data_IF_738226206686
#
_entry.id   IF_738226206686
#
_cell.length_a   1.000
_cell.length_b   1.000
_cell.length_c   1.000
_cell.angle_alpha   90.00
_cell.angle_beta   90.00
_cell.angle_gamma   90.00
#
_symmetry.space_group_name_H-M   'P 1'
#
loop_
_entity.id
_entity.type
_entity.pdbx_description
1 polymer ?
#
# COMPACT_ATOMS: atom_id res chain seq x y z
N UNK A 1 -11.65 11.06 6.10
CA UNK A 1 -11.66 12.65 5.85
C UNK A 1 -9.75 12.41 6.07
N UNK A 2 -8.74 12.91 5.04
CA UNK A 2 -7.29 12.55 4.94
C UNK A 2 -6.61 14.14 4.53
N UNK A 3 -6.29 14.94 5.60
CA UNK A 3 -5.27 16.34 5.36
C UNK A 3 -4.02 16.26 5.86
N UNK A 4 -3.61 16.71 4.43
CA UNK A 4 -2.35 16.92 5.03
C UNK A 4 -1.91 18.41 5.33
N UNK A 5 -1.97 18.38 6.67
CA UNK A 5 -1.68 20.30 7.65
C UNK A 5 -0.37 20.95 7.40
N UNK A 6 0.52 20.69 6.58
CA UNK A 6 1.68 21.23 6.66
C UNK A 6 1.81 22.09 4.81
N UNK A 7 0.29 21.93 4.20
CA UNK A 7 0.35 22.93 2.90
C UNK A 7 -1.01 23.79 3.51
N UNK A 8 -0.76 24.52 2.78
CA UNK A 8 -1.96 25.83 3.39
C UNK A 8 -2.92 25.98 2.63
N UNK A 9 -3.53 24.64 2.06
CA UNK A 9 -5.28 25.00 1.84
C UNK A 9 -5.54 23.72 2.24
N UNK A 10 -7.00 23.79 3.08
CA UNK A 10 -7.98 22.92 3.45
C UNK A 10 -8.46 21.67 2.49
N UNK A 11 -8.02 21.04 2.83
CA UNK A 11 -8.21 19.01 2.00
C UNK A 11 -9.58 19.06 1.76
N UNK A 12 -9.93 18.53 0.93
CA UNK A 12 -11.43 18.05 0.87
C UNK A 12 -11.27 16.35 0.12
N UNK A 13 -11.93 15.38 1.47
CA UNK A 13 -11.84 13.93 1.54
C UNK A 13 -12.70 13.50 0.00
N UNK A 14 -11.69 11.97 -0.26
CA UNK A 14 -12.23 11.31 -0.79
C UNK A 14 -12.16 9.88 0.01
N UNK A 15 -13.08 9.25 0.73
CA UNK A 15 -13.66 8.36 1.38
C UNK A 15 -12.16 7.38 1.88
N UNK A 16 -11.07 8.02 1.95
CA UNK A 16 -10.07 6.92 2.19
C UNK A 16 -9.12 6.94 1.29
N UNK A 17 -9.01 7.62 -0.13
CA UNK A 17 -8.15 8.03 -1.08
C UNK A 17 -7.47 8.79 -1.61
N UNK A 18 -6.23 9.14 -1.20
CA UNK A 18 -5.70 10.59 -2.46
C UNK A 18 -4.84 10.14 -3.10
N UNK A 19 -4.28 11.11 -4.17
CA UNK A 19 -3.13 10.30 -4.88
C UNK A 19 -2.50 11.77 -4.95
N UNK A 20 -1.04 11.90 -5.10
CA UNK A 20 -0.32 13.40 -4.97
C UNK A 20 0.60 13.14 -5.93
N UNK A 21 0.59 13.80 -7.17
CA UNK A 21 2.01 13.84 -8.41
C UNK A 21 2.96 14.60 -7.69
N UNK A 22 4.21 13.63 -7.11
CA UNK A 22 5.32 14.76 -7.06
C UNK A 22 6.65 14.10 -7.89
N UNK A 23 7.54 15.12 -8.42
CA UNK A 23 8.50 14.53 -9.26
C UNK A 23 9.54 14.80 -8.14
N UNK A 24 9.96 14.69 -6.81
CA UNK A 24 10.83 14.12 -5.91
C UNK A 24 10.08 13.88 -4.78
N UNK A 25 9.77 12.58 -4.71
CA UNK A 25 8.68 11.73 -4.13
C UNK A 25 9.77 11.71 -2.63
N UNK A 26 10.59 11.61 -2.25
CA UNK A 26 11.78 11.26 -0.91
C UNK A 26 11.83 12.82 -0.50
N UNK A 27 11.75 13.80 -1.38
CA UNK A 27 11.62 15.24 -0.31
C UNK A 27 10.31 15.56 0.26
N UNK A 28 9.36 14.72 -0.97
CA UNK A 28 7.81 15.23 -0.10
C UNK A 28 7.65 13.96 0.64
N UNK A 29 7.85 13.02 1.07
CA UNK A 29 8.06 11.89 2.21
C UNK A 29 9.01 12.79 3.15
N UNK A 30 10.16 13.14 3.16
CA UNK A 30 10.99 13.84 4.04
C UNK A 30 10.32 15.05 4.59
N UNK A 31 9.27 15.47 3.85
CA UNK A 31 8.48 17.23 4.34
C UNK A 31 6.91 16.75 5.20
N UNK A 32 7.06 15.42 4.89
CA UNK A 32 5.98 14.73 5.72
C UNK A 32 6.23 13.90 7.20
N UNK A 33 7.63 13.71 7.16
CA UNK A 33 8.32 13.52 8.54
C UNK A 33 8.44 14.24 9.65
N UNK A 34 7.59 15.33 9.87
CA UNK A 34 7.74 16.47 10.76
C UNK A 34 5.97 16.19 11.86
N UNK A 35 6.24 16.17 13.31
CA UNK A 35 5.43 16.10 13.79
C UNK A 35 3.79 16.88 13.23
N UNK A 36 2.73 15.78 13.21
CA UNK A 36 1.86 17.06 12.93
C UNK A 36 1.44 17.22 11.48
N UNK A 37 1.78 16.12 10.43
CA UNK A 37 2.00 16.35 8.90
C UNK A 37 0.69 16.25 8.15
N UNK A 38 -0.07 14.71 8.58
CA UNK A 38 -0.90 14.18 8.22
C UNK A 38 -2.30 13.81 9.10
N UNK A 39 -3.05 14.44 8.97
CA UNK A 39 -4.64 14.28 9.65
C UNK A 39 -5.57 13.37 9.36
N UNK A 40 -5.93 12.03 9.67
CA UNK A 40 -7.01 11.27 9.03
C UNK A 40 -8.17 11.08 10.24
N UNK A 41 -9.46 11.58 9.66
CA UNK A 41 -10.36 11.05 10.44
C UNK A 41 -10.45 11.89 11.84
N UNK A 42 -9.74 12.83 12.06
CA UNK A 42 -9.50 13.91 13.39
C UNK A 42 -8.54 13.29 14.37
N UNK A 43 -7.38 12.59 13.41
CA UNK A 43 -6.10 12.09 14.63
C UNK A 43 -5.18 12.57 13.39
N UNK A 44 -4.34 12.83 14.16
CA UNK A 44 -2.76 13.30 13.78
C UNK A 44 -2.11 12.46 13.80
N UNK A 45 -1.28 11.73 12.35
CA UNK A 45 -0.93 10.89 11.89
C UNK A 45 0.67 11.24 11.53
N UNK A 46 1.89 10.34 12.07
CA UNK A 46 3.42 10.60 11.10
C UNK A 46 3.24 9.76 9.92
N UNK A 47 4.81 9.33 9.56
CA UNK A 47 5.17 8.77 8.75
C UNK A 47 5.20 7.13 9.04
N UNK A 48 5.64 7.08 10.61
CA UNK A 48 5.62 5.64 11.08
C UNK A 48 4.05 5.14 11.17
N UNK A 49 2.83 5.96 11.33
CA UNK A 49 1.95 5.18 11.26
C UNK A 49 1.22 4.46 10.22
N UNK A 50 2.09 4.77 8.90
CA UNK A 50 1.96 3.98 7.72
C UNK A 50 3.09 2.98 7.29
N UNK A 51 2.20 1.80 6.39
CA UNK A 51 2.69 1.03 5.55
C UNK A 51 3.26 1.51 4.51
N UNK A 52 4.24 1.74 4.37
CA UNK A 52 5.19 2.58 2.99
C UNK A 52 5.15 0.87 1.97
N UNK A 53 4.76 0.94 0.75
CA UNK A 53 4.79 -0.08 -0.24
C UNK A 53 5.42 0.66 -1.29
N UNK A 54 6.74 0.30 -1.89
CA UNK A 54 7.03 0.72 -3.09
C UNK A 54 7.60 -0.50 -4.47
N UNK A 55 7.41 -0.16 -5.72
CA UNK A 55 7.66 -1.28 -6.48
C UNK A 55 9.12 -2.19 -5.84
N UNK A 56 10.08 -2.02 -4.65
CA UNK A 56 11.24 -2.39 -4.79
C UNK A 56 10.78 -3.39 -2.90
N UNK A 57 9.53 -2.67 -2.23
CA UNK A 57 9.16 -3.47 -1.31
C UNK A 57 8.94 -5.48 -1.31
N UNK A 58 10.05 -5.40 -0.53
CA UNK A 58 10.08 -7.66 -0.55
C UNK A 58 8.91 -7.77 0.02
N UNK A 59 8.50 -8.93 -0.34
CA UNK A 59 7.32 -9.92 0.18
C UNK A 59 7.71 -10.25 1.69
N UNK A 60 8.94 -10.11 1.92
CA UNK A 60 9.46 -10.52 3.40
C UNK A 60 8.97 -9.43 4.65
N UNK A 61 9.05 -8.49 3.96
CA UNK A 61 8.53 -7.22 4.88
C UNK A 61 6.96 -7.07 4.91
N UNK A 62 6.13 -7.78 4.38
CA UNK A 62 4.77 -7.59 4.50
C UNK A 62 4.59 -8.98 5.19
N UNK A 63 5.45 -10.56 4.69
CA UNK A 63 4.85 -11.73 5.09
C UNK A 63 5.85 -11.86 6.21
N UNK A 64 5.54 -12.46 7.06
CA UNK A 64 6.70 -12.78 7.78
C UNK A 64 6.07 -14.11 8.85
N UNK A 65 6.83 -15.21 9.17
CA UNK A 65 6.51 -16.45 10.25
C UNK A 65 6.46 -15.74 11.66
N UNK A 66 6.03 -14.87 11.99
CA UNK A 66 5.79 -14.59 13.55
C UNK A 66 4.39 -14.46 13.95
N UNK A 67 4.04 -14.97 15.12
CA UNK A 67 3.19 -15.25 16.13
C UNK A 67 2.14 -14.21 15.60
N UNK A 68 2.08 -12.86 15.36
CA UNK A 68 0.74 -12.27 15.07
C UNK A 68 0.70 -11.69 13.69
N UNK A 69 2.04 -12.31 12.63
CA UNK A 69 1.22 -11.98 11.21
C UNK A 69 0.85 -13.37 10.39
N UNK A 70 0.64 -12.66 9.14
CA UNK A 70 -0.63 -13.38 8.66
C UNK A 70 -0.05 -14.81 8.24
N UNK A 71 0.98 -15.54 7.67
CA UNK A 71 1.55 -16.47 7.54
C UNK A 71 1.32 -17.26 8.59
N UNK A 72 2.02 -17.24 9.71
CA UNK A 72 1.88 -17.63 10.98
C UNK A 72 -0.06 -17.97 11.17
N UNK A 73 -0.45 -17.06 11.30
CA UNK A 73 -1.93 -17.46 11.68
C UNK A 73 -2.32 -18.30 10.95
N UNK A 74 -2.47 -18.12 9.45
CA UNK A 74 -3.06 -18.88 7.96
C UNK A 74 -2.61 -20.60 8.09
N UNK A 75 -1.26 -20.80 9.10
CA UNK A 75 -0.80 -21.75 9.33
C UNK A 75 -1.43 -22.68 10.54
N UNK A 76 -1.12 -21.50 11.37
CA UNK A 76 -1.37 -22.45 13.01
C UNK A 76 -3.20 -23.02 13.10
N UNK A 77 -4.23 -21.81 12.32
CA UNK A 77 -5.64 -22.24 12.43
C UNK A 77 -5.92 -23.22 11.10
N UNK A 78 -4.78 -23.84 10.29
CA UNK A 78 -5.29 -25.01 9.31
C UNK A 78 -5.73 -26.06 9.92
N UNK A 79 -7.01 -26.79 10.12
CA UNK A 79 -7.01 -28.14 10.83
C UNK A 79 -5.55 -29.33 10.65
N UNK A 80 -4.74 -29.00 9.45
CA UNK A 80 -3.82 -30.15 9.04
C UNK A 80 -2.56 -29.74 10.27
N UNK A 81 -2.73 -28.75 10.69
CA UNK A 81 -1.56 -28.27 11.35
C UNK A 81 -1.54 -28.67 12.96
N UNK A 82 -2.83 -29.48 13.31
CA UNK A 82 -2.50 -30.22 14.47
C UNK A 82 -1.07 -30.58 14.76
N UNK A 83 -0.46 -30.40 16.26
CA UNK A 83 0.69 -31.08 16.45
C UNK A 83 0.52 -32.53 16.38
N UNK A 84 0.24 -33.62 16.38
CA UNK A 84 -0.14 -34.94 16.13
C UNK A 84 -0.25 -35.18 14.93
N UNK A 85 -0.54 -34.32 13.56
CA UNK A 85 -0.43 -34.85 12.49
C UNK A 85 0.69 -34.38 11.71
N UNK A 86 1.28 -33.42 12.39
CA UNK A 86 2.65 -32.55 11.43
C UNK A 86 4.20 -33.36 12.38
N UNK A 87 3.71 -34.21 13.46
CA UNK A 87 4.89 -34.42 14.45
C UNK A 87 4.47 -35.84 14.92
N UNK A 88 4.74 -36.74 14.46
CA UNK A 88 4.48 -38.27 15.33
C UNK A 88 5.07 -37.85 16.30
N UNK A 89 4.41 -37.05 17.62
CA UNK A 89 4.57 -36.80 18.89
C UNK A 89 5.08 -37.78 19.73
N UNK A 90 4.73 -39.18 19.82
CA UNK A 90 4.40 -40.17 20.56
C UNK A 90 6.17 -40.71 20.44
N UNK A 91 6.76 -40.95 18.94
CA UNK A 91 7.53 -41.10 18.41
C UNK A 91 8.77 -39.72 19.16
N UNK A 92 8.57 -38.53 19.28
CA UNK A 92 9.82 -37.83 19.84
C UNK A 92 9.49 -37.90 21.23
N UNK A 93 8.39 -38.03 21.72
CA UNK A 93 8.39 -38.47 23.62
C UNK A 93 9.05 -39.83 23.39
N UNK A 94 9.31 -41.11 22.60
CA UNK A 94 9.76 -42.27 22.48
C UNK A 94 11.42 -41.61 22.87
N UNK A 95 11.74 -41.30 21.83
CA UNK A 95 13.11 -40.21 22.07
C UNK A 95 13.96 -39.18 23.17
N UNK A 96 12.69 -38.77 23.98
CA UNK A 96 12.86 -37.75 25.05
C UNK A 96 13.25 -38.98 26.13
N UNK A 97 12.35 -39.81 26.21
CA UNK A 97 12.43 -41.00 27.23
C UNK A 97 14.04 -41.60 27.59
N UNK A 98 14.16 -42.17 25.71
CA UNK A 98 15.41 -42.60 25.76
C UNK A 98 16.67 -42.15 26.00
N UNK A 99 16.73 -40.78 25.78
CA UNK A 99 17.92 -40.10 25.72
C UNK A 99 17.80 -39.49 27.48
N UNK A 100 16.61 -39.62 28.34
CA UNK A 100 16.84 -39.15 30.07
C UNK A 100 17.09 -40.66 30.33
N UNK A 101 16.80 -42.22 29.93
CA UNK A 101 17.52 -43.22 30.33
C UNK A 101 19.22 -43.10 29.68
N UNK A 102 19.63 -42.72 29.34
CA UNK A 102 20.98 -42.78 28.60
C UNK A 102 21.58 -41.58 29.94
N UNK A 103 21.04 -41.16 30.00
CA UNK A 103 21.73 -39.64 30.71
C UNK A 103 21.75 -40.62 32.06
N UNK A 104 20.35 -41.19 32.41
CA UNK A 104 20.39 -41.44 33.84
C UNK A 104 19.67 -40.27 34.88
N UNK A 105 18.98 -39.60 34.12
CA UNK A 105 18.58 -38.42 34.48
C UNK A 105 16.91 -38.28 33.67
N UNK A 106 16.05 -37.36 34.41
CA UNK A 106 14.98 -36.38 33.91
C UNK A 106 15.67 -34.95 33.31
N UNK A 107 16.38 -34.61 32.51
CA UNK A 107 16.70 -33.61 31.80
C UNK A 107 16.17 -33.32 30.84
N UNK A 108 15.62 -33.79 29.90
CA UNK A 108 14.59 -33.30 28.82
C UNK A 108 13.33 -33.82 28.70
N UNK A 109 12.91 -32.56 27.94
CA UNK A 109 11.52 -32.78 28.25
C UNK A 109 11.07 -32.21 26.49
N UNK A 110 10.28 -33.16 25.81
CA UNK A 110 9.60 -32.72 24.40
C UNK A 110 8.23 -31.28 25.00
N UNK A 111 8.70 -30.24 24.14
CA UNK A 111 8.02 -29.37 24.36
C UNK A 111 7.88 -28.28 23.21
N UNK A 112 7.00 -28.77 21.60
CA UNK A 112 6.91 -28.30 20.42
C UNK A 112 6.63 -26.69 20.87
N UNK A 113 7.72 -25.98 19.99
CA UNK A 113 7.26 -24.94 19.96
C UNK A 113 6.85 -24.31 18.37
N UNK A 114 5.36 -24.29 17.90
CA UNK A 114 5.26 -24.16 16.43
C UNK A 114 6.00 -23.08 15.99
N UNK A 115 6.22 -22.18 16.28
CA UNK A 115 6.48 -20.67 15.66
C UNK A 115 8.13 -21.28 15.38
N UNK A 116 8.92 -21.64 16.29
CA UNK A 116 10.58 -22.39 15.80
C UNK A 116 10.12 -23.48 15.08
N UNK A 117 9.58 -24.19 14.90
CA UNK A 117 9.28 -25.53 13.68
C UNK A 117 8.83 -24.72 12.35
N UNK A 118 8.07 -23.80 12.40
CA UNK A 118 7.59 -23.09 10.91
C UNK A 118 8.52 -22.37 10.25
N UNK A 119 8.92 -21.96 11.24
CA UNK A 119 10.65 -21.23 10.61
C UNK A 119 11.71 -22.19 10.42
N UNK A 120 11.51 -23.21 10.54
CA UNK A 120 12.84 -24.08 10.00
C UNK A 120 11.91 -24.86 9.05
N UNK A 121 11.05 -24.88 8.50
CA UNK A 121 10.76 -26.15 7.50
C UNK A 121 10.18 -24.99 6.25
N UNK A 122 9.92 -24.30 6.27
CA UNK A 122 9.79 -22.79 5.50
C UNK A 122 10.45 -21.71 5.77
N UNK A 123 11.09 -21.45 4.18
CA UNK A 123 11.98 -20.10 4.17
C UNK A 123 11.29 -19.42 3.09
N UNK A 124 11.24 -18.13 3.49
CA UNK A 124 10.86 -17.03 2.87
C UNK A 124 11.99 -16.39 1.77
N UNK A 125 11.76 -16.46 0.34
CA UNK A 125 12.56 -15.35 -0.55
C UNK A 125 12.54 -14.35 -0.55
N UNK A 126 13.80 -13.63 0.21
CA UNK A 126 13.54 -12.54 1.02
C UNK A 126 14.37 -11.82 -0.37
N UNK A 127 14.35 -12.05 -1.80
CA UNK A 127 14.66 -11.55 -2.90
C UNK A 127 13.10 -11.13 -4.13
N UNK A 128 12.03 -12.06 -3.42
CA UNK A 128 11.06 -11.51 -4.18
C UNK A 128 10.19 -10.05 -3.94
N UNK A 129 10.14 -9.38 -4.75
CA UNK A 129 9.80 -7.83 -4.51
C UNK A 129 8.02 -8.27 -5.01
N UNK A 130 7.01 -6.68 -4.02
CA UNK A 130 5.97 -7.32 -4.60
C UNK A 130 5.67 -7.30 -6.09
N UNK A 131 4.41 -7.60 -6.26
CA UNK A 131 3.73 -7.48 -7.60
C UNK A 131 2.39 -7.15 -7.71
N UNK A 132 1.60 -6.47 -8.78
CA UNK A 132 0.00 -6.64 -8.82
C UNK A 132 -0.52 -7.50 -7.75
N UNK A 133 -0.45 -8.77 -7.98
CA UNK A 133 -1.20 -9.75 -7.17
C UNK A 133 -0.99 -10.56 -6.35
N UNK A 134 0.17 -10.26 -5.92
CA UNK A 134 0.80 -10.42 -4.24
C UNK A 134 0.30 -8.88 -3.15
N UNK A 135 0.16 -8.12 -3.63
CA UNK A 135 -0.30 -6.70 -3.21
C UNK A 135 -1.74 -6.62 -2.70
N UNK A 136 -2.45 -7.38 -3.93
CA UNK A 136 -3.92 -7.43 -4.08
C UNK A 136 -4.11 -8.71 -2.96
N UNK A 137 -3.57 -9.54 -3.18
CA UNK A 137 -3.67 -10.76 -1.97
C UNK A 137 -3.31 -10.09 -0.57
N UNK A 138 -2.57 -9.43 -0.08
CA UNK A 138 -2.29 -8.66 1.01
C UNK A 138 -3.18 -7.98 1.60
N UNK A 139 -3.68 -6.92 0.57
CA UNK A 139 -4.80 -6.13 1.12
C UNK A 139 -5.80 -6.84 1.52
N UNK A 140 -6.48 -8.11 0.73
CA UNK A 140 -7.47 -8.75 0.93
C UNK A 140 -7.77 -9.80 2.15
N UNK A 141 -5.99 -10.05 2.63
CA UNK A 141 -5.78 -10.91 4.00
C UNK A 141 -5.41 -10.67 4.70
N UNK A 142 -5.65 -9.12 5.08
CA UNK A 142 -4.69 -8.68 5.89
C UNK A 142 -5.68 -7.75 6.71
N UNK A 143 -6.30 -8.32 7.75
CA UNK A 143 -7.25 -8.20 8.43
C UNK A 143 -6.94 -7.45 10.58
N UNK A 144 -7.06 -6.23 10.53
CA UNK A 144 -7.23 -5.48 11.77
C UNK A 144 -8.51 -4.70 12.04
N UNK A 145 -8.62 -4.65 13.49
CA UNK A 145 -9.77 -3.90 14.62
C UNK A 145 -9.62 -2.77 13.68
N UNK A 146 -9.16 -1.79 12.92
CA UNK A 146 -9.29 -0.97 12.57
C UNK A 146 -9.01 -0.69 10.91
N UNK A 147 -9.21 0.76 10.48
CA UNK A 147 -8.49 1.24 9.17
C UNK A 147 -7.23 1.03 9.64
N UNK A 148 -6.18 0.55 8.55
CA UNK A 148 -4.80 0.94 8.13
C UNK A 148 -4.57 1.33 6.92
N UNK A 149 -3.66 2.78 7.53
CA UNK A 149 -3.29 3.85 6.47
C UNK A 149 -1.46 2.91 5.87
N UNK A 150 -1.89 3.14 4.67
CA UNK A 150 -0.73 3.05 3.82
C UNK A 150 -0.20 3.79 2.57
N UNK A 151 0.97 3.72 2.42
CA UNK A 151 1.60 4.71 1.29
C UNK A 151 1.74 4.05 -0.11
N UNK A 152 1.26 4.08 -0.97
CA UNK A 152 1.42 3.47 -2.53
C UNK A 152 2.67 4.63 -2.73
N UNK A 153 3.92 3.98 -2.58
CA UNK A 153 5.28 4.94 -3.06
C UNK A 153 5.43 4.36 -4.92
N UNK A 154 5.22 5.65 -6.20
CA UNK A 154 5.58 5.13 -7.26
C UNK A 154 5.00 3.46 -7.72
N UNK A 155 4.15 3.41 -7.11
CA UNK A 155 3.64 2.03 -8.20
C UNK A 155 3.02 2.32 -9.17
N UNK A 156 3.13 1.78 -10.10
CA UNK A 156 2.25 1.98 -11.71
C UNK A 156 1.41 0.73 -12.11
N UNK A 157 1.97 -0.75 -11.20
CA UNK A 157 1.10 -1.92 -11.76
C UNK A 157 -0.16 -2.13 -10.92
N UNK A 158 -0.36 -0.93 -10.41
CA UNK A 158 -2.12 -1.17 -9.99
C UNK A 158 -2.82 0.04 -10.16
N UNK A 159 -4.00 0.04 -10.23
CA UNK A 159 -5.42 1.12 -10.94
C UNK A 159 -5.80 1.45 -9.94
N UNK A 160 -6.77 2.34 -9.86
CA UNK A 160 -7.49 3.10 -8.64
C UNK A 160 -8.64 2.05 -8.60
N UNK A 161 -9.16 1.72 -9.76
CA UNK A 161 -10.33 0.14 -9.27
C UNK A 161 -9.85 -0.86 -8.96
N UNK A 162 -8.98 -1.21 -8.66
CA UNK A 162 -8.37 -2.62 -8.02
C UNK A 162 -8.47 -1.81 -6.33
N UNK A 163 -7.89 -0.92 -5.57
CA UNK A 163 -7.98 -0.01 -4.42
C UNK A 163 -9.88 -0.11 -4.07
N UNK A 164 -10.31 0.47 -4.65
CA UNK A 164 -11.83 0.80 -4.34
C UNK A 164 -12.40 -0.17 -3.02
N UNK A 165 -12.29 -1.35 -3.71
CA UNK A 165 -12.73 -2.50 -2.70
C UNK A 165 -12.24 -2.76 -1.21
N UNK A 166 -11.21 -1.93 -1.55
CA UNK A 166 -10.75 -1.81 0.24
C UNK A 166 -11.20 -0.42 0.76
N UNK A 167 -11.36 0.25 0.47
CA UNK A 167 -11.28 1.60 0.85
C UNK A 167 -12.08 1.80 2.65
N UNK A 168 -13.12 0.73 2.95
CA UNK A 168 -13.82 0.25 3.82
C UNK A 168 -12.51 0.10 4.71
N UNK A 169 -11.23 -0.23 4.60
CA UNK A 169 -10.38 -0.83 5.72
C UNK A 169 -9.01 -0.10 5.48
N UNK A 170 -8.81 0.28 4.53
CA UNK A 170 -7.53 0.83 4.42
C UNK A 170 -7.48 2.58 3.95
N UNK A 171 -7.12 3.62 4.41
CA UNK A 171 -7.13 4.98 4.08
C UNK A 171 -5.14 4.84 2.94
N UNK A 172 -5.33 5.47 1.89
CA UNK A 172 -4.26 5.37 0.93
C UNK A 172 -3.64 6.70 0.84
N UNK A 173 -2.87 6.95 0.62
CA UNK A 173 -2.41 7.86 0.01
C UNK A 173 -1.06 7.40 -1.16
N UNK A 174 -1.36 7.47 -2.49
CA UNK A 174 -0.68 7.27 -3.45
C UNK A 174 0.33 8.30 -3.96
N UNK A 175 1.62 8.01 -3.81
CA UNK A 175 2.64 9.10 -4.34
C UNK A 175 3.41 8.76 -5.62
N UNK A 176 2.90 9.23 -6.30
CA UNK A 176 3.46 8.89 -7.98
C UNK A 176 3.98 10.16 -9.00
N UNK A 177 5.40 9.66 -9.46
CA UNK A 177 6.04 11.00 -10.49
C UNK A 177 4.67 11.20 -11.50
N UNK A 178 3.92 10.13 -12.34
CA UNK A 178 3.12 10.39 -13.03
C UNK A 178 1.68 9.43 -12.93
N UNK A 179 1.06 10.09 -12.39
CA UNK A 179 -0.36 9.61 -11.35
C UNK A 179 -1.76 9.01 -12.80
N UNK A 180 -1.52 9.62 -13.74
CA UNK A 180 -2.16 9.20 -15.16
C UNK A 180 -2.09 7.57 -15.08
N UNK A 181 -1.01 6.77 -15.21
CA UNK A 181 -0.83 5.58 -14.93
C UNK A 181 -2.06 4.83 -14.34
N UNK A 182 -2.15 5.33 -13.44
CA UNK A 182 -3.17 4.79 -12.39
C UNK A 182 -4.67 4.74 -12.75
N UNK A 183 -4.93 6.10 -13.49
CA UNK A 183 -6.30 5.76 -13.54
C UNK A 183 -7.19 4.96 -14.38
N UNK A 184 -8.45 5.02 -14.39
CA UNK A 184 -8.79 4.32 -15.45
C UNK A 184 -10.22 5.23 -16.51
N UNK A 185 -10.73 6.12 -15.83
CA UNK A 185 -11.49 7.01 -16.24
C UNK A 185 -10.65 8.97 -16.30
N UNK A 186 -11.66 9.46 -16.49
CA UNK A 186 -11.25 11.20 -16.03
C UNK A 186 -11.41 11.66 -14.70
N UNK A 187 -12.71 11.55 -14.29
CA UNK A 187 -13.62 11.77 -13.75
C UNK A 187 -12.27 11.38 -12.24
N UNK A 188 -11.85 10.36 -12.33
CA UNK A 188 -10.51 10.12 -11.17
C UNK A 188 -9.53 10.78 -11.18
N UNK A 189 -9.48 11.84 -12.33
CA UNK A 189 -8.37 12.83 -11.69
C UNK A 189 -8.93 14.20 -10.73
N UNK A 190 -10.37 13.74 -10.67
CA UNK A 190 -10.47 14.91 -9.22
C UNK A 190 -9.81 13.96 -8.03
N UNK A 191 -9.24 12.88 -7.70
CA UNK A 191 -8.45 12.68 -6.48
C UNK A 191 -6.88 13.43 -6.69
N UNK A 192 -6.69 13.67 -8.02
CA UNK A 192 -5.22 14.06 -7.74
C UNK A 192 -5.07 15.68 -7.26
N UNK A 193 -3.68 15.65 -6.34
CA UNK A 193 -3.18 16.72 -5.65
C UNK A 193 -1.79 16.98 -6.71
N UNK A 194 -1.20 17.94 -6.65
CA UNK A 194 -0.16 18.43 -7.40
C UNK A 194 1.00 18.99 -6.38
N UNK A 195 1.67 18.40 -5.98
CA UNK A 195 3.31 18.72 -5.66
C UNK A 195 4.13 20.01 -6.15
N UNK A 196 3.39 20.77 -5.84
CA UNK A 196 4.33 22.77 -6.34
C UNK A 196 4.91 23.24 -5.22
N UNK A 197 6.14 23.29 -4.93
CA UNK A 197 6.71 24.27 -4.39
C UNK A 197 5.76 24.28 -3.14
N UNK A 198 5.80 24.57 -2.01
CA UNK A 198 4.96 24.91 -0.59
C UNK A 198 3.46 24.68 -0.24
N UNK A 199 3.08 23.64 -1.97
CA UNK A 199 1.10 23.66 -2.10
C UNK A 199 1.38 22.38 -2.15
N UNK A 200 -0.10 21.81 -1.88
CA UNK A 200 -0.42 21.14 -3.06
C UNK A 200 -2.14 21.98 -3.46
N UNK A 201 -1.56 21.56 -5.08
CA UNK A 201 -2.94 21.76 -6.14
C UNK A 201 -3.68 20.97 -6.76
N UNK A 202 -5.17 21.33 -5.75
CA UNK A 202 -6.35 19.93 -6.57
C UNK A 202 -6.26 20.24 -7.78
N UNK A 203 -7.01 19.15 -8.20
CA UNK A 203 -7.90 19.15 -9.19
C UNK A 203 -9.05 18.85 -9.44
N UNK A 204 -9.90 20.07 -8.50
CA UNK A 204 -11.86 20.40 -8.05
C UNK A 204 -12.37 19.87 -9.29
N UNK A 205 -12.64 19.97 -10.63
CA UNK A 205 -13.25 19.64 -11.08
C UNK A 205 -12.96 19.13 -12.58
N UNK A 206 -13.19 18.21 -13.19
CA UNK A 206 -12.62 17.67 -14.50
C UNK A 206 -13.14 18.39 -15.58
N UNK A 207 -14.51 18.63 -15.73
CA UNK A 207 -15.03 19.34 -16.81
C UNK A 207 -14.81 20.85 -16.91
N UNK A 208 -15.06 20.98 -15.96
CA UNK A 208 -13.87 22.77 -16.04
C UNK A 208 -12.54 22.85 -16.45
N UNK A 209 -12.05 21.92 -16.23
CA UNK A 209 -10.28 21.54 -16.84
C UNK A 209 -10.26 21.14 -18.07
N UNK A 210 -11.25 20.25 -18.76
CA UNK A 210 -11.19 19.88 -19.80
C UNK A 210 -11.59 21.17 -20.49
N UNK A 211 -12.75 21.98 -20.26
CA UNK A 211 -13.48 23.03 -20.91
C UNK A 211 -12.03 24.32 -21.33
N UNK A 212 -11.44 24.31 -20.23
CA UNK A 212 -10.12 25.26 -19.93
C UNK A 212 -8.92 24.22 -21.51
N UNK A 213 -8.87 23.57 -21.06
CA UNK A 213 -8.05 22.67 -22.15
C UNK A 213 -8.32 23.00 -23.61
N UNK A 214 -9.45 22.75 -23.78
CA UNK A 214 -10.63 22.90 -25.45
C UNK A 214 -10.48 23.93 -26.05
N UNK A 215 -10.95 24.90 -24.82
CA UNK A 215 -10.45 26.29 -25.23
C UNK A 215 -9.46 26.67 -26.08
N UNK A 216 -7.91 26.48 -25.08
CA UNK A 216 -6.71 26.74 -25.58
C UNK A 216 -5.85 26.00 -26.22
N UNK A 217 -6.49 24.80 -26.78
CA UNK A 217 -5.99 23.85 -27.74
C UNK A 217 -6.86 23.89 -29.16
N UNK A 218 -7.75 24.92 -29.18
CA UNK A 218 -8.68 24.36 -30.03
C UNK A 218 -9.18 22.76 -30.16
N UNK A 219 -9.50 22.33 -29.42
CA UNK A 219 -9.68 20.65 -29.88
C UNK A 219 -11.16 20.46 -29.88
N UNK A 220 -12.11 21.05 -30.81
CA UNK A 220 -13.37 20.71 -30.70
C UNK A 220 -14.21 19.54 -31.10
N UNK A 221 -13.09 18.28 -31.01
CA UNK A 221 -13.33 17.18 -32.31
C UNK A 221 -12.99 16.09 -31.52
N UNK A 222 -12.16 15.75 -30.42
CA UNK A 222 -11.66 14.46 -30.06
C UNK A 222 -13.15 13.47 -29.28
N UNK A 223 -13.33 12.69 -30.21
CA UNK A 223 -13.76 11.50 -29.84
C UNK A 223 -13.39 10.54 -28.43
N UNK A 224 -13.91 11.45 -27.54
CA UNK A 224 -13.65 11.19 -25.79
C UNK A 224 -13.65 9.67 -25.17
N UNK A 225 -14.43 8.11 -25.86
CA UNK A 225 -14.76 6.95 -25.81
C UNK A 225 -13.62 6.16 -25.72
N UNK A 226 -12.21 6.49 -26.69
CA UNK A 226 -11.17 5.51 -26.47
C UNK A 226 -10.16 6.14 -25.22
N UNK A 227 -10.21 6.12 -24.55
CA UNK A 227 -9.24 6.91 -23.10
C UNK A 227 -7.51 5.95 -23.56
N UNK A 228 -7.75 4.88 -23.74
CA UNK A 228 -6.42 3.81 -24.11
C UNK A 228 -6.00 4.58 -25.23
N UNK A 229 -5.65 5.32 -25.27
CA UNK A 229 -5.21 5.84 -27.10
C UNK A 229 -4.79 7.54 -26.55
N UNK A 230 -5.41 7.91 -26.28
CA UNK A 230 -5.38 9.57 -26.58
C UNK A 230 -4.06 10.42 -25.24
N UNK A 231 -2.60 9.33 -25.66
CA UNK A 231 -1.88 9.95 -24.57
C UNK A 231 -1.17 11.31 -25.33
N UNK A 232 -1.97 11.68 -26.22
CA UNK A 232 -1.68 13.29 -26.77
C UNK A 232 -2.57 14.31 -25.53
N UNK A 233 -3.91 13.97 -25.15
CA UNK A 233 -4.94 14.23 -24.30
C UNK A 233 -4.40 14.52 -23.03
N UNK A 234 -3.65 13.49 -22.40
CA UNK A 234 -3.31 13.32 -21.38
C UNK A 234 -1.86 14.36 -21.46
N UNK A 235 -0.96 14.52 -22.28
CA UNK A 235 -0.09 15.29 -22.15
C UNK A 235 -0.31 16.68 -22.70
N UNK A 236 -1.60 16.88 -23.02
CA UNK A 236 -1.68 18.37 -22.65
C UNK A 236 -2.39 18.98 -21.67
N UNK A 237 -3.38 17.88 -20.75
CA UNK A 237 -3.48 18.50 -19.36
C UNK A 237 -2.40 18.24 -18.46
N UNK A 238 -1.32 17.52 -18.54
CA UNK A 238 -0.57 17.64 -18.26
C UNK A 238 0.74 18.59 -18.20
N UNK A 239 0.79 19.12 -19.84
CA UNK A 239 1.27 20.64 -20.27
C UNK A 239 0.53 22.13 -19.81
N UNK A 240 -0.55 21.75 -19.62
CA UNK A 240 -1.51 22.82 -19.38
C UNK A 240 -1.44 22.96 -17.35
N UNK A 241 -1.32 21.85 -16.71
CA UNK A 241 -0.88 22.13 -15.44
C UNK A 241 -0.06 22.71 -14.53
N UNK A 242 1.33 21.80 -16.16
CA UNK A 242 2.73 22.30 -15.71
C UNK A 242 2.80 23.97 -16.46
N UNK A 243 2.37 24.20 -17.03
CA UNK A 243 2.21 25.53 -17.35
C UNK A 243 1.63 26.36 -16.48
N UNK A 244 0.54 26.50 -16.07
CA UNK A 244 0.11 27.04 -14.93
C UNK A 244 0.60 27.36 -13.68
N UNK A 245 1.04 26.49 -13.36
CA UNK A 245 2.28 26.12 -11.97
C UNK A 245 3.48 27.07 -12.52
N UNK A 246 3.84 27.20 -13.82
CA UNK A 246 4.81 28.01 -14.15
C UNK A 246 4.63 29.68 -14.22
N UNK A 247 3.31 29.77 -13.70
CA UNK A 247 3.18 31.35 -14.60
C UNK A 247 2.76 32.32 -12.95
N UNK A 248 2.63 31.73 -11.99
CA UNK A 248 2.20 32.17 -10.42
C UNK A 248 3.80 32.09 -10.11
#
# INVERSE_FOLDING_TARGET
>A
MIKISKYQNNYVDYQGLIIIQSDNIDQFLLNLSSEESIEINDSFLTLEDFLIISPLTKLSDLYQFASKNILYKYLINSLEWAKEKVFNGEILENYSDSLNSFIGDDLISFLPDAQKITKYIFDIDENKVISKNSLLKFLHNFTTEGKVNIILRNIDFIKINDLTNFLSYYNFIIINSNPFKLLNNWEELELIYIDYETELIHIENYEILKFHITNKFELFDIDYKDINKDSKLLRKIKNYVDSKLSIN
#
